data_IF_570574913850
#
_entry.id   IF_570574913850
#
_cell.length_a   1.000
_cell.length_b   1.000
_cell.length_c   1.000
_cell.angle_alpha   90.00
_cell.angle_beta   90.00
_cell.angle_gamma   90.00
#
_symmetry.space_group_name_H-M   'P 1'
#
loop_
_entity.id
_entity.type
_entity.pdbx_description
1 polymer ?
#
# COMPACT_ATOMS: atom_id res chain seq x y z
N UNK A 1 0.60 -6.90 -12.06
CA UNK A 1 1.91 -5.76 -12.14
C UNK A 1 0.63 -4.79 -11.24
N UNK A 2 0.54 -4.25 -10.06
CA UNK A 2 -0.26 -3.48 -9.40
C UNK A 2 0.37 -1.58 -9.73
N UNK A 3 0.49 -0.94 -9.80
CA UNK A 3 0.79 0.69 -9.75
C UNK A 3 0.07 1.45 -8.52
N UNK A 4 0.52 2.24 -7.79
CA UNK A 4 0.51 2.84 -6.53
C UNK A 4 0.57 4.41 -7.08
N UNK A 5 -0.45 4.99 -7.26
CA UNK A 5 -0.74 6.37 -7.75
C UNK A 5 -0.79 7.27 -6.48
N UNK A 6 0.63 7.88 -6.26
CA UNK A 6 0.73 9.14 -5.27
C UNK A 6 1.02 10.33 -5.71
N UNK A 7 0.64 11.25 -5.27
CA UNK A 7 1.31 12.72 -5.25
C UNK A 7 2.59 12.93 -5.98
N UNK A 8 3.31 12.20 -5.31
CA UNK A 8 4.96 12.11 -5.80
C UNK A 8 5.14 11.38 -6.94
N UNK A 9 4.66 10.71 -8.07
CA UNK A 9 4.19 10.00 -8.42
C UNK A 9 4.26 8.49 -8.64
N UNK A 10 4.39 7.50 -9.95
CA UNK A 10 3.91 6.57 -9.55
C UNK A 10 4.88 5.10 -9.22
N UNK A 11 4.42 4.07 -8.02
CA UNK A 11 5.48 3.09 -7.93
C UNK A 11 4.79 1.85 -8.48
N UNK A 12 5.35 1.33 -9.49
CA UNK A 12 5.45 -0.17 -10.12
C UNK A 12 5.60 -1.23 -8.96
N UNK A 13 4.62 -2.35 -8.66
CA UNK A 13 4.80 -3.48 -8.50
C UNK A 13 4.80 -4.80 -9.21
N UNK A 14 6.08 -5.30 -8.93
CA UNK A 14 5.40 -6.84 -9.68
C UNK A 14 4.98 -7.65 -8.14
N UNK A 15 4.68 -8.46 -7.82
CA UNK A 15 4.02 -9.43 -6.51
C UNK A 15 4.48 -11.19 -7.14
N UNK A 16 5.25 -11.54 -6.31
CA UNK A 16 5.48 -12.85 -6.10
C UNK A 16 4.21 -13.71 -5.10
N UNK A 17 3.45 -14.12 -6.47
CA UNK A 17 2.21 -15.10 -5.54
C UNK A 17 3.05 -16.53 -5.65
N UNK A 18 3.60 -16.75 -6.43
CA UNK A 18 4.55 -18.19 -6.09
C UNK A 18 4.92 -18.57 -4.54
N UNK A 19 5.87 -17.63 -4.07
CA UNK A 19 6.49 -17.38 -3.18
C UNK A 19 5.59 -16.75 -1.83
N UNK A 20 4.82 -16.03 -2.21
CA UNK A 20 4.09 -15.31 -1.11
C UNK A 20 2.10 -15.37 -1.67
N UNK A 21 1.92 -16.79 -1.92
CA UNK A 21 0.21 -16.80 -2.12
C UNK A 21 -1.01 -15.79 -1.32
N UNK A 22 -0.79 -16.58 -0.29
CA UNK A 22 -1.57 -16.00 0.37
C UNK A 22 -1.92 -14.56 1.24
N UNK A 23 -0.22 -13.64 0.83
CA UNK A 23 0.04 -12.28 1.07
C UNK A 23 -0.67 -11.28 -0.35
N UNK A 24 -0.24 -11.88 -1.10
CA UNK A 24 -0.36 -11.25 -2.57
C UNK A 24 -2.00 -11.19 -2.45
N UNK A 25 -2.38 -12.53 -2.17
CA UNK A 25 -4.00 -12.31 -2.46
C UNK A 25 -4.73 -11.62 -1.41
N UNK A 26 -3.80 -11.01 -0.21
CA UNK A 26 -4.55 -10.43 0.68
C UNK A 26 -4.84 -9.12 0.30
N UNK A 27 -3.15 -8.51 -0.60
CA UNK A 27 -2.63 -7.59 -0.50
C UNK A 27 -3.87 -6.87 -2.16
N UNK A 28 -3.87 -7.67 -3.11
CA UNK A 28 -4.28 -7.92 -4.04
C UNK A 28 -6.00 -7.41 -4.22
N UNK A 29 -7.22 -8.06 -2.64
CA UNK A 29 -8.21 -7.53 -2.49
C UNK A 29 -8.21 -6.15 -2.07
N UNK A 30 -7.36 -5.40 -1.11
CA UNK A 30 -7.47 -4.39 -0.37
C UNK A 30 -7.19 -3.45 -1.69
N UNK A 31 -6.33 -3.57 -3.01
CA UNK A 31 -6.31 -2.81 -3.74
C UNK A 31 -7.57 -3.11 -4.64
N UNK A 32 -8.14 -4.34 -4.86
CA UNK A 32 -9.60 -3.83 -5.99
C UNK A 32 -10.91 -3.26 -5.03
N UNK A 33 -11.15 -3.68 -3.80
CA UNK A 33 -11.81 -2.50 -3.05
C UNK A 33 -11.13 -1.55 -2.79
N UNK A 34 -10.41 -1.09 -3.55
CA UNK A 34 -9.79 0.30 -3.47
C UNK A 34 -9.33 0.88 -1.86
N UNK A 35 -9.34 -0.02 -1.16
CA UNK A 35 -8.98 0.51 0.56
C UNK A 35 -7.54 1.31 0.82
N UNK A 36 -6.44 1.11 -0.34
CA UNK A 36 -5.47 1.89 -0.31
C UNK A 36 -5.43 3.23 -0.83
N UNK A 37 -6.68 3.66 -1.28
CA UNK A 37 -6.96 5.09 -2.23
C UNK A 37 -7.12 5.93 -1.13
N UNK A 38 -6.62 7.28 -1.13
CA UNK A 38 -6.27 8.41 -0.33
C UNK A 38 -5.59 8.28 0.90
N UNK A 39 -5.26 6.60 1.36
CA UNK A 39 -4.03 6.50 2.25
C UNK A 39 -2.17 7.37 2.13
N UNK A 40 -2.10 7.57 3.19
CA UNK A 40 -0.86 8.32 3.52
C UNK A 40 0.22 7.13 3.79
N UNK A 41 1.37 7.44 3.67
CA UNK A 41 2.83 6.80 4.03
C UNK A 41 3.07 7.82 5.34
N UNK A 42 2.33 6.92 5.98
CA UNK A 42 2.32 7.74 7.58
C UNK A 42 3.73 7.71 8.20
N UNK A 43 4.76 6.45 7.82
CA UNK A 43 5.81 6.71 8.84
C UNK A 43 6.92 6.51 7.09
N UNK A 44 8.02 7.18 7.62
CA UNK A 44 8.68 7.79 6.28
C UNK A 44 10.50 7.76 7.46
N UNK A 45 11.44 7.01 7.48
CA UNK A 45 12.50 7.10 7.99
C UNK A 45 13.23 6.42 6.53
N UNK A 46 14.43 8.11 6.86
CA UNK A 46 15.40 8.03 5.80
C UNK A 46 16.67 6.99 5.95
N UNK A 47 17.51 5.98 5.08
CA UNK A 47 17.99 4.99 4.88
C UNK A 47 17.26 3.61 5.59
N UNK A 48 15.77 3.60 5.80
CA UNK A 48 15.41 2.78 5.98
C UNK A 48 14.46 2.23 5.31
N UNK A 49 13.41 2.95 5.64
CA UNK A 49 11.59 2.41 5.14
C UNK A 49 10.76 3.39 4.61
N UNK A 50 9.88 3.15 3.91
CA UNK A 50 8.42 3.91 4.09
C UNK A 50 7.35 2.76 4.24
N UNK A 51 6.35 3.39 5.18
CA UNK A 51 5.20 2.55 5.42
C UNK A 51 3.93 3.36 5.56
N UNK A 52 3.18 2.68 4.92
CA UNK A 52 1.42 3.31 4.35
C UNK A 52 0.53 2.38 4.56
N UNK A 53 -1.00 2.79 3.93
CA UNK A 53 -1.58 1.82 3.39
C UNK A 53 -2.72 1.54 4.54
N UNK A 54 -2.57 2.44 5.59
CA UNK A 54 -3.51 1.75 6.83
C UNK A 54 -4.16 3.51 7.48
N UNK A 55 -3.36 4.74 6.73
CA UNK A 55 -3.46 5.79 7.29
C UNK A 55 -4.13 6.68 6.54
N UNK A 56 -5.43 7.26 6.77
CA UNK A 56 -5.75 8.90 5.91
C UNK A 56 -5.13 9.95 6.14
N UNK A 57 -5.33 11.35 5.33
CA UNK A 57 -4.17 12.36 5.98
C UNK A 57 -5.14 12.63 7.05
N UNK A 58 -4.36 13.28 8.22
CA UNK A 58 -4.75 13.82 9.62
C UNK A 58 -4.33 11.96 10.67
N UNK A 59 -3.70 11.46 10.65
CA UNK A 59 -3.29 10.22 10.74
C UNK A 59 -4.41 9.61 11.42
N UNK A 60 -5.34 9.82 10.92
CA UNK A 60 -7.18 8.88 10.94
C UNK A 60 -6.65 7.50 10.68
N UNK A 61 -6.78 6.79 11.29
CA UNK A 61 -6.17 4.93 11.17
C UNK A 61 -7.38 4.28 10.55
N UNK A 62 -7.69 3.49 9.48
CA UNK A 62 -8.93 2.83 8.81
C UNK A 62 -9.07 1.76 9.15
N UNK A 63 -10.17 1.20 9.70
CA UNK A 63 -10.12 -0.41 9.77
C UNK A 63 -10.24 -1.21 9.10
N UNK A 64 -9.51 -1.91 9.63
CA UNK A 64 -9.20 -3.45 8.40
C UNK A 64 -9.74 -4.34 9.30
#
# INVERSE_FOLDING_TARGET
MVKLHTNHGIIALELDAEKAPKTVENFLQYVRDGFFDGTIFHRVIDGFMIQGGGFEPGMTQKPT
#
